data_IF_980851299748
#
_entry.id   IF_980851299748
#
_cell.length_a   1.000
_cell.length_b   1.000
_cell.length_c   1.000
_cell.angle_alpha   90.00
_cell.angle_beta   90.00
_cell.angle_gamma   90.00
#
_symmetry.space_group_name_H-M   'P 1'
#
loop_
_entity.id
_entity.type
_entity.pdbx_description
1 polymer ?
#
# COMPACT_ATOMS: atom_id res chain seq x y z
N UNK A 1 -44.35 -1.72 -7.53
CA UNK A 1 -43.30 -3.09 -7.62
C UNK A 1 -42.46 -3.07 -6.32
N UNK A 2 -42.27 -4.08 -5.55
CA UNK A 2 -41.28 -4.33 -4.53
C UNK A 2 -39.99 -4.54 -5.02
N UNK A 3 -38.99 -4.06 -4.77
CA UNK A 3 -37.47 -5.06 -5.40
C UNK A 3 -37.54 -5.95 -3.81
N UNK A 4 -38.30 -6.91 -3.75
CA UNK A 4 -37.34 -7.86 -3.06
C UNK A 4 -36.02 -8.19 -2.57
N UNK A 5 -35.35 -8.23 -2.00
CA UNK A 5 -34.13 -8.39 -1.59
C UNK A 5 -33.66 -9.76 -2.49
N UNK A 6 -32.68 -9.76 -3.54
CA UNK A 6 -31.67 -10.40 -4.26
C UNK A 6 -31.11 -10.78 -3.41
N UNK A 7 -30.80 -12.02 -2.58
CA UNK A 7 -29.93 -12.16 -1.85
C UNK A 7 -28.39 -12.14 -2.53
N UNK A 8 -27.52 -12.11 -1.33
CA UNK A 8 -25.70 -11.95 -2.07
C UNK A 8 -25.47 -13.24 -2.68
N UNK A 9 -24.94 -13.19 -3.57
CA UNK A 9 -24.26 -14.47 -5.11
C UNK A 9 -22.78 -14.15 -4.66
N UNK A 10 -21.78 -15.35 -4.34
CA UNK A 10 -20.28 -15.01 -4.56
C UNK A 10 -20.11 -15.91 -5.48
N UNK A 11 -19.43 -15.18 -6.49
CA UNK A 11 -18.88 -15.99 -7.84
C UNK A 11 -17.11 -15.97 -7.22
N UNK A 12 -16.25 -16.75 -7.92
CA UNK A 12 -14.99 -17.30 -8.28
C UNK A 12 -14.65 -17.17 -9.70
N UNK A 13 -14.34 -15.86 -9.55
CA UNK A 13 -13.19 -15.70 -10.87
C UNK A 13 -12.02 -15.70 -10.85
N UNK A 14 -11.50 -16.51 -11.86
CA UNK A 14 -10.04 -17.63 -12.26
C UNK A 14 -9.87 -17.09 -13.60
N UNK A 15 -10.10 -16.47 -14.26
CA UNK A 15 -9.98 -15.48 -15.70
C UNK A 15 -8.85 -14.27 -15.85
N UNK A 16 -8.38 -14.10 -16.50
CA UNK A 16 -7.48 -13.12 -16.26
C UNK A 16 -8.46 -12.11 -17.40
N UNK A 17 -8.94 -12.54 -18.56
CA UNK A 17 -9.54 -11.72 -19.33
C UNK A 17 -11.13 -11.23 -18.69
N UNK A 18 -11.37 -11.87 -18.27
CA UNK A 18 -12.70 -11.61 -16.84
C UNK A 18 -12.33 -10.43 -16.02
N UNK A 19 -10.78 -10.76 -15.42
CA UNK A 19 -10.68 -10.02 -14.31
C UNK A 19 -10.30 -8.08 -15.00
N UNK A 20 -9.77 -8.31 -16.35
CA UNK A 20 -9.50 -7.08 -17.20
C UNK A 20 -10.71 -6.46 -17.11
N UNK A 21 -11.88 -7.25 -17.79
CA UNK A 21 -13.65 -6.84 -18.12
C UNK A 21 -14.08 -5.89 -16.79
N UNK A 22 -13.55 -6.61 -15.09
CA UNK A 22 -14.19 -5.61 -14.21
C UNK A 22 -13.46 -4.49 -14.11
N UNK A 23 -12.67 -3.56 -14.72
CA UNK A 23 -12.22 -2.29 -14.50
C UNK A 23 -13.16 -1.74 -14.07
N UNK A 24 -14.53 -1.49 -14.71
CA UNK A 24 -15.93 -0.33 -14.18
C UNK A 24 -16.40 -0.76 -12.98
N UNK A 25 -16.58 -1.76 -13.03
CA UNK A 25 -17.33 -1.96 -11.59
C UNK A 25 -16.44 -2.21 -10.25
N UNK A 26 -15.19 -2.97 -10.73
CA UNK A 26 -14.23 -2.81 -10.00
C UNK A 26 -14.21 -1.01 -9.24
N UNK A 27 -13.97 -0.15 -10.04
CA UNK A 27 -13.90 1.64 -9.57
C UNK A 27 -15.05 1.66 -8.92
N UNK A 28 -16.41 1.61 -9.14
CA UNK A 28 -17.58 1.68 -8.48
C UNK A 28 -17.40 1.24 -7.01
N UNK A 29 -16.84 -0.11 -7.17
CA UNK A 29 -16.94 -0.46 -5.87
C UNK A 29 -15.56 -0.21 -4.88
N UNK A 30 -14.59 0.01 -5.30
CA UNK A 30 -13.56 0.58 -4.50
C UNK A 30 -13.35 2.75 -4.04
N UNK A 31 -14.78 3.16 -4.90
CA UNK A 31 -15.16 4.37 -4.66
C UNK A 31 -16.38 4.59 -3.46
N UNK A 32 -16.87 3.24 -3.21
CA UNK A 32 -17.67 2.97 -2.44
C UNK A 32 -16.97 2.00 -1.06
N UNK A 33 -16.24 1.70 -0.99
CA UNK A 33 -15.62 1.05 0.13
C UNK A 33 -15.27 2.00 0.72
N UNK A 34 -15.34 2.27 1.88
CA UNK A 34 -14.88 3.57 2.51
C UNK A 34 -13.10 3.49 3.44
N UNK A 35 -12.79 1.69 3.52
CA UNK A 35 -11.64 1.78 3.64
C UNK A 35 -10.28 1.16 2.55
N UNK A 36 -11.17 1.52 1.47
CA UNK A 36 -10.13 1.27 -0.05
C UNK A 36 -8.65 2.02 0.38
N UNK A 37 -7.95 1.05 -0.08
CA UNK A 37 -6.34 2.20 -0.62
C UNK A 37 -5.95 2.02 -1.69
N UNK A 38 -5.00 2.79 -1.90
CA UNK A 38 -4.93 2.64 -3.49
C UNK A 38 -4.01 1.53 -4.15
N UNK A 39 -3.91 0.79 -3.19
CA UNK A 39 -3.78 -0.64 -3.61
C UNK A 39 -4.38 -1.72 -3.85
N UNK A 40 -6.14 -1.25 -3.62
CA UNK A 40 -6.88 -1.99 -4.05
C UNK A 40 -7.08 -1.70 -5.24
N UNK A 41 -7.10 -0.65 -5.94
CA UNK A 41 -7.51 -0.52 -7.66
C UNK A 41 -7.81 -1.07 -8.40
N UNK A 42 -8.50 -1.66 -9.48
CA UNK A 42 -8.05 -2.32 -10.45
C UNK A 42 -6.60 -1.88 -11.39
N UNK A 43 -6.63 -0.86 -11.24
CA UNK A 43 -4.97 -0.46 -12.13
C UNK A 43 -3.83 -0.72 -11.59
N UNK A 44 -3.69 -0.93 -9.93
CA UNK A 44 -2.89 -1.68 -9.52
C UNK A 44 -2.99 -2.96 -9.30
N UNK A 45 -4.02 -3.79 -9.12
CA UNK A 45 -3.59 -5.12 -8.78
C UNK A 45 -3.93 -5.52 -10.31
N UNK A 46 -4.84 -5.36 -11.05
CA UNK A 46 -4.64 -5.53 -12.29
C UNK A 46 -3.44 -6.25 -12.99
N UNK A 47 -2.80 -4.85 -13.35
CA UNK A 47 -1.27 -4.31 -13.82
C UNK A 47 -0.16 -5.33 -12.98
N UNK A 48 -0.42 -5.62 -11.48
CA UNK A 48 0.39 -6.48 -10.69
C UNK A 48 0.30 -7.72 -11.10
N UNK A 49 -1.07 -8.48 -11.34
CA UNK A 49 -1.83 -9.90 -11.49
C UNK A 49 -0.28 -9.89 -13.32
N UNK A 50 -0.25 -9.18 -14.12
CA UNK A 50 0.11 -8.95 -15.48
C UNK A 50 1.57 -9.41 -15.08
N UNK A 51 2.32 -8.50 -14.13
CA UNK A 51 4.03 -8.34 -13.94
C UNK A 51 4.25 -10.05 -13.26
N UNK A 52 3.06 -10.41 -12.27
CA UNK A 52 3.87 -11.04 -11.03
C UNK A 52 3.01 -12.43 -10.87
N UNK A 53 1.78 -12.43 -11.42
CA UNK A 53 0.80 -13.56 -11.70
C UNK A 53 1.54 -14.64 -12.22
N UNK A 54 0.56 -15.83 -11.82
CA UNK A 54 1.42 -17.54 -11.73
C UNK A 54 -0.16 -18.20 -12.41
N UNK A 55 0.25 -18.44 -13.63
CA UNK A 55 -0.92 -19.40 -14.13
C UNK A 55 -1.74 -19.84 -13.11
N UNK A 56 -3.19 -20.29 -13.42
CA UNK A 56 -4.19 -21.03 -12.17
C UNK A 56 -3.87 -20.47 -10.98
N UNK A 57 -3.51 -19.19 -10.83
CA UNK A 57 -3.15 -18.96 -9.09
C UNK A 57 -4.38 -18.09 -9.34
N UNK A 58 -5.24 -17.30 -9.67
CA UNK A 58 -5.77 -15.96 -9.62
C UNK A 58 -7.17 -16.52 -9.21
N UNK A 59 -7.47 -16.00 -7.74
CA UNK A 59 -8.63 -16.25 -6.97
C UNK A 59 -9.48 -14.88 -6.75
N UNK A 60 -10.30 -14.92 -7.12
CA UNK A 60 -11.01 -13.64 -6.97
C UNK A 60 -12.43 -14.30 -6.79
N UNK A 61 -13.04 -13.66 -5.47
CA UNK A 61 -14.29 -14.11 -4.90
C UNK A 61 -15.05 -12.81 -4.99
N UNK A 62 -15.91 -12.70 -5.95
CA UNK A 62 -16.52 -11.64 -6.33
C UNK A 62 -17.86 -11.40 -5.42
N UNK A 63 -18.74 -10.55 -4.72
CA UNK A 63 -19.94 -10.37 -3.95
C UNK A 63 -20.38 -9.79 -5.01
N UNK A 64 -22.06 -10.17 -4.92
CA UNK A 64 -23.15 -9.64 -6.13
C UNK A 64 -24.02 -9.85 -5.61
N UNK A 65 -25.23 -8.53 -5.80
CA UNK A 65 -26.51 -7.90 -5.39
C UNK A 65 -27.46 -8.08 -6.81
N UNK A 66 -27.85 -8.79 -7.36
CA UNK A 66 -27.91 -9.34 -8.79
C UNK A 66 -27.04 -8.59 -9.64
N UNK A 67 -26.85 -7.77 -10.47
CA UNK A 67 -25.75 -7.35 -11.66
C UNK A 67 -24.85 -6.43 -10.42
N UNK A 68 -24.72 -6.41 -9.75
CA UNK A 68 -23.82 -5.13 -9.37
C UNK A 68 -23.05 -5.32 -7.78
N UNK A 69 -22.10 -5.07 -7.71
CA UNK A 69 -20.79 -5.58 -7.94
C UNK A 69 -20.42 -5.26 -6.14
N UNK A 70 -20.94 -5.73 -5.19
CA UNK A 70 -20.92 -5.19 -3.60
C UNK A 70 -19.64 -5.89 -3.07
N UNK A 71 -19.01 -6.60 -3.26
CA UNK A 71 -17.29 -7.01 -2.82
C UNK A 71 -16.70 -7.46 -3.35
N UNK A 72 -15.16 -7.73 -3.26
CA UNK A 72 -14.68 -8.38 -3.93
C UNK A 72 -13.70 -8.67 -3.07
N UNK A 73 -12.55 -10.24 -2.90
CA UNK A 73 -11.40 -10.80 -2.32
C UNK A 73 -10.96 -10.79 -3.23
N UNK A 74 -9.58 -9.87 -4.17
CA UNK A 74 -8.47 -10.06 -4.85
C UNK A 74 -7.59 -10.99 -4.60
N UNK A 75 -7.43 -12.19 -4.89
CA UNK A 75 -6.68 -13.24 -3.67
C UNK A 75 -5.93 -13.96 -4.88
N UNK A 76 -4.64 -14.86 -4.77
CA UNK A 76 -3.89 -15.65 -5.31
C UNK A 76 -3.97 -16.64 -4.62
N UNK A 77 -3.72 -17.87 -5.23
CA UNK A 77 -3.42 -19.49 -4.45
C UNK A 77 -1.44 -19.88 -5.14
N UNK A 78 -1.15 -19.86 -3.56
CA UNK A 78 0.14 -20.28 -3.54
C UNK A 78 0.46 -21.41 -3.09
N UNK A 79 0.94 -23.10 -3.68
CA UNK A 79 1.25 -23.85 -2.96
C UNK A 79 2.62 -24.01 -1.95
N UNK A 80 3.65 -23.07 -2.21
CA UNK A 80 4.84 -23.06 -1.38
C UNK A 80 4.70 -22.86 -0.17
N UNK A 81 5.57 -22.68 0.93
CA UNK A 81 5.78 -23.93 1.12
C UNK A 81 4.63 -24.89 2.19
N UNK A 82 3.62 -24.10 1.87
CA UNK A 82 2.30 -24.67 2.44
C UNK A 82 1.03 -23.98 1.79
N UNK A 83 -0.07 -24.87 1.08
CA UNK A 83 -1.26 -23.91 0.44
C UNK A 83 -2.10 -22.92 0.51
N UNK A 84 -1.79 -21.49 0.23
CA UNK A 84 -2.48 -20.58 1.12
C UNK A 84 -2.99 -19.49 -0.58
N UNK A 85 -4.25 -19.12 0.55
CA UNK A 85 -4.95 -18.25 -0.07
C UNK A 85 -4.40 -16.76 -0.07
N UNK A 86 -3.61 -15.86 -0.78
CA UNK A 86 -2.85 -14.86 0.03
C UNK A 86 -3.75 -13.19 -1.38
N UNK A 87 -3.55 -11.85 -0.74
CA UNK A 87 -3.82 -11.05 -1.85
C UNK A 87 -2.80 -10.56 -2.75
N UNK A 88 -3.73 -10.47 -4.00
CA UNK A 88 -2.58 -10.28 -4.68
C UNK A 88 -2.24 -8.70 -4.61
N UNK A 89 -0.93 -8.17 -4.91
CA UNK A 89 -0.28 -6.72 -5.09
C UNK A 89 1.49 -7.28 -4.43
N UNK A 90 1.13 -8.44 -3.30
CA UNK A 90 2.84 -9.59 -3.14
C UNK A 90 3.24 -8.22 -2.31
N UNK A 91 4.49 -8.43 -1.91
CA UNK A 91 5.73 -7.53 -1.56
C UNK A 91 5.64 -5.71 -1.65
N UNK A 92 5.03 -5.58 -2.80
CA UNK A 92 5.25 -4.30 -3.22
C UNK A 92 4.28 -3.18 -2.94
N UNK A 93 2.72 -3.87 -2.37
CA UNK A 93 1.75 -3.55 -2.20
C UNK A 93 2.08 -2.88 -0.70
N UNK A 94 1.17 -1.77 0.03
CA UNK A 94 2.00 -1.64 1.62
C UNK A 94 0.51 -1.64 2.53
N UNK A 95 -0.68 -2.01 1.49
CA UNK A 95 -1.62 -2.57 2.64
C UNK A 95 -2.44 -3.46 1.27
N UNK A 96 -3.14 -4.37 2.08
CA UNK A 96 -3.96 -5.72 2.30
C UNK A 96 -5.08 -6.12 2.07
N UNK A 97 -5.93 -5.44 1.30
CA UNK A 97 -7.06 -5.83 1.93
C UNK A 97 -8.43 -6.34 0.56
N UNK A 98 -10.07 -6.79 1.62
CA UNK A 98 -11.24 -6.75 -0.05
C UNK A 98 -11.38 -5.46 0.22
N UNK A 99 -12.41 -5.74 -0.73
CA UNK A 99 -13.25 -4.34 -0.94
C UNK A 99 -14.37 -4.94 -0.29
N UNK A 100 -15.53 -4.00 -0.12
CA UNK A 100 -16.93 -3.73 0.39
C UNK A 100 -17.67 -2.84 0.34
N UNK A 101 -18.84 -2.36 -0.32
CA UNK A 101 -19.45 -1.97 -0.32
C UNK A 101 -19.79 -0.93 1.46
N UNK A 102 -19.63 -0.09 1.27
CA UNK A 102 -20.38 0.58 2.84
C UNK A 102 -21.45 0.47 3.33
N UNK A 103 -22.58 0.05 2.21
CA UNK A 103 -24.05 -0.08 2.55
C UNK A 103 -24.25 -1.52 2.64
N UNK A 104 -23.28 -2.22 2.23
CA UNK A 104 -23.30 -3.98 2.09
C UNK A 104 -22.42 -4.34 2.91
N UNK A 105 -21.17 -3.94 3.67
CA UNK A 105 -20.42 -4.24 4.29
C UNK A 105 -20.29 -5.41 5.20
N UNK A 106 -21.14 -5.61 6.50
CA UNK A 106 -21.96 -6.53 6.90
C UNK A 106 -21.72 -7.45 5.91
N UNK A 107 -22.62 -7.92 5.33
CA UNK A 107 -23.38 -8.68 4.70
C UNK A 107 -22.25 -9.39 3.78
N UNK A 108 -21.67 -8.35 2.91
CA UNK A 108 -20.69 -8.84 2.26
C UNK A 108 -19.59 -9.50 3.00
N UNK A 109 -19.28 -8.77 4.02
CA UNK A 109 -18.23 -9.81 4.66
C UNK A 109 -18.46 -11.00 5.26
N UNK A 110 -19.96 -11.31 5.55
CA UNK A 110 -20.45 -12.74 5.95
C UNK A 110 -20.34 -13.30 4.83
N UNK A 111 -20.95 -13.02 3.28
CA UNK A 111 -20.77 -13.54 2.06
C UNK A 111 -19.21 -14.11 1.72
N UNK A 112 -18.30 -13.15 1.58
CA UNK A 112 -17.08 -13.98 1.70
C UNK A 112 -15.98 -14.75 2.65
N UNK A 113 -16.85 -14.33 4.08
CA UNK A 113 -15.97 -15.24 5.04
C UNK A 113 -16.69 -16.71 4.76
N UNK A 114 -17.89 -17.31 4.25
CA UNK A 114 -18.55 -18.39 3.94
C UNK A 114 -17.60 -18.70 2.62
N UNK A 115 -17.57 -17.90 1.47
CA UNK A 115 -17.19 -18.35 0.65
C UNK A 115 -15.15 -18.97 0.36
N UNK A 116 -14.83 -18.25 1.19
CA UNK A 116 -13.24 -18.07 1.59
C UNK A 116 -13.21 -19.32 2.56
N UNK A 117 -14.00 -19.88 3.26
CA UNK A 117 -14.19 -20.42 4.56
C UNK A 117 -14.46 -22.94 3.82
N UNK A 118 -15.10 -22.63 2.62
CA UNK A 118 -14.78 -23.75 1.57
C UNK A 118 -13.81 -23.80 1.01
N UNK A 119 -13.03 -22.32 0.56
CA UNK A 119 -11.55 -22.33 -0.11
C UNK A 119 -10.57 -22.63 1.26
N UNK A 120 -10.92 -22.34 2.66
CA UNK A 120 -10.02 -23.15 3.21
C UNK A 120 -9.61 -24.57 4.12
N UNK A 121 -10.51 -25.13 3.40
CA UNK A 121 -10.64 -26.81 3.32
C UNK A 121 -9.12 -27.18 3.19
N UNK A 122 -8.50 -26.73 2.02
CA UNK A 122 -7.29 -26.93 1.33
C UNK A 122 -5.99 -26.11 1.69
N UNK A 123 -6.63 -24.63 1.75
CA UNK A 123 -5.33 -23.76 2.19
C UNK A 123 -5.83 -22.88 3.23
N UNK A 124 -4.35 -22.35 3.57
CA UNK A 124 -4.72 -20.97 4.44
C UNK A 124 -4.92 -20.10 3.90
N UNK A 125 -5.47 -18.63 4.49
CA UNK A 125 -6.01 -17.70 3.97
C UNK A 125 -5.47 -16.77 4.88
N UNK A 126 -4.51 -16.01 4.59
CA UNK A 126 -3.41 -15.44 5.00
C UNK A 126 -3.50 -13.82 4.32
N UNK A 127 -4.10 -12.91 5.09
CA UNK A 127 -3.81 -11.24 4.78
C UNK A 127 -2.62 -10.64 5.56
N UNK A 128 -1.70 -10.11 4.90
CA UNK A 128 -0.71 -9.67 5.61
C UNK A 128 -0.79 -8.06 5.53
N UNK A 129 0.08 -6.86 6.40
CA UNK A 129 -0.35 -5.72 6.35
C UNK A 129 -1.46 -5.32 6.11
N UNK A 130 -2.49 -5.94 7.11
CA UNK A 130 -3.82 -5.32 6.68
C UNK A 130 -3.74 -4.23 8.13
N UNK A 131 -3.83 -2.58 7.39
CA UNK A 131 -4.84 -1.73 8.02
C UNK A 131 -5.65 -1.43 9.03
N UNK A 132 -5.74 -1.02 10.19
CA UNK A 132 -7.23 -0.91 11.12
C UNK A 132 -8.39 -0.55 10.77
N UNK A 133 -9.21 -1.04 10.89
CA UNK A 133 -9.67 -0.76 10.18
C UNK A 133 -10.72 -1.22 8.43
N UNK A 134 -9.86 -1.66 8.06
CA UNK A 134 -10.08 -2.43 6.78
C UNK A 134 -11.01 -3.61 6.64
N UNK A 135 -11.39 -3.65 5.82
CA UNK A 135 -12.95 -3.84 5.69
C UNK A 135 -12.40 -5.57 5.23
N UNK A 136 -11.46 -6.60 5.58
CA UNK A 136 -11.64 -7.81 5.56
C UNK A 136 -11.49 -8.29 7.16
N UNK A 137 -11.56 -7.30 7.84
CA UNK A 137 -11.67 -7.19 9.62
C UNK A 137 -13.50 -7.80 9.51
N UNK A 138 -14.18 -7.81 8.64
CA UNK A 138 -15.52 -8.05 8.57
C UNK A 138 -15.19 -9.40 8.28
N UNK A 139 -14.64 -9.58 7.00
CA UNK A 139 -14.66 -10.96 7.12
C UNK A 139 -14.26 -11.90 8.09
N UNK A 140 -13.04 -11.49 8.96
CA UNK A 140 -12.74 -11.91 10.17
C UNK A 140 -13.15 -11.94 11.18
N UNK A 141 -14.51 -11.42 11.20
CA UNK A 141 -15.78 -11.04 12.47
C UNK A 141 -16.54 -12.61 12.42
N UNK A 142 -17.12 -12.66 11.02
CA UNK A 142 -17.65 -13.70 10.60
C UNK A 142 -17.29 -15.24 10.55
N UNK A 143 -15.73 -15.21 10.52
CA UNK A 143 -15.08 -16.43 10.42
C UNK A 143 -15.44 -17.49 11.64
N UNK A 144 -15.83 -18.46 11.11
CA UNK A 144 -16.27 -19.78 12.30
C UNK A 144 -15.29 -20.60 12.49
N UNK A 145 -14.33 -20.57 11.68
CA UNK A 145 -13.23 -21.61 11.76
C UNK A 145 -12.10 -21.09 12.59
N UNK A 146 -11.08 -21.99 12.83
CA UNK A 146 -9.56 -21.70 13.76
C UNK A 146 -8.97 -20.07 12.98
N UNK A 147 -8.95 -18.97 13.46
CA UNK A 147 -8.18 -18.05 13.20
C UNK A 147 -7.18 -17.98 14.71
N UNK A 148 -6.06 -16.28 13.57
CA UNK A 148 -5.26 -15.76 14.52
C UNK A 148 -4.87 -14.19 13.89
N UNK A 149 -5.11 -13.70 15.10
CA UNK A 149 -4.33 -12.48 14.51
C UNK A 149 -2.95 -11.95 15.11
N UNK A 150 -2.23 -11.41 14.54
CA UNK A 150 -0.64 -10.96 14.44
C UNK A 150 -0.68 -9.78 14.44
N UNK A 151 0.26 -8.84 15.25
CA UNK A 151 1.46 -7.57 15.12
C UNK A 151 1.94 -8.01 13.63
N UNK A 152 1.90 -7.13 12.20
CA UNK A 152 3.00 -7.64 11.08
C UNK A 152 3.90 -6.33 10.89
N UNK A 153 3.04 -5.33 10.33
CA UNK A 153 4.29 -4.19 10.13
C UNK A 153 3.72 -2.73 11.02
N UNK A 154 5.00 -1.85 10.46
CA UNK A 154 4.43 -0.44 11.25
C UNK A 154 4.45 0.50 9.79
N UNK A 155 3.17 1.33 10.41
CA UNK A 155 3.45 2.40 9.04
C UNK A 155 3.44 3.65 10.30
N UNK A 156 3.56 4.93 9.52
CA UNK A 156 3.81 6.35 10.27
C UNK A 156 2.81 6.78 9.22
N UNK A 157 1.89 8.08 10.01
CA UNK A 157 1.03 8.95 9.62
C UNK A 157 1.40 10.21 9.56
N UNK A 158 1.26 10.91 9.10
CA UNK A 158 0.74 12.36 9.25
C UNK A 158 -0.54 12.91 8.98
N UNK A 159 -0.93 13.77 9.65
CA UNK A 159 -2.34 14.47 9.61
C UNK A 159 -1.97 15.26 7.76
N UNK A 160 -3.24 14.87 7.15
CA UNK A 160 -3.09 15.93 5.52
C UNK A 160 -2.95 16.82 5.41
N UNK A 161 -2.15 17.47 6.09
CA UNK A 161 -2.01 19.56 5.50
C UNK A 161 -0.91 19.68 5.06
N UNK A 162 -1.07 21.15 4.62
CA UNK A 162 0.15 21.46 3.76
C UNK A 162 1.04 22.01 4.87
N UNK A 163 2.70 21.95 4.46
CA UNK A 163 3.78 22.12 5.78
C UNK A 163 4.08 22.67 6.43
N UNK A 164 3.58 24.41 6.47
CA UNK A 164 3.77 25.31 6.88
C UNK A 164 2.67 24.65 8.69
N UNK A 165 1.77 23.90 8.22
CA UNK A 165 0.59 23.79 9.47
C UNK A 165 1.60 22.34 9.94
N UNK A 166 2.09 21.21 9.09
CA UNK A 166 2.92 20.33 10.06
C UNK A 166 3.86 21.01 10.52
N UNK A 167 4.61 22.13 10.11
CA UNK A 167 5.85 22.66 11.20
C UNK A 167 5.05 22.94 12.48
N UNK A 168 3.66 23.71 12.31
CA UNK A 168 3.22 24.00 13.58
C UNK A 168 3.01 23.34 15.06
N UNK A 169 2.64 21.73 14.16
CA UNK A 169 2.57 21.20 15.38
C UNK A 169 3.93 20.28 15.98
N UNK A 170 5.12 20.64 15.58
CA UNK A 170 6.41 19.95 15.90
C UNK A 170 7.01 21.03 16.99
N UNK A 171 7.76 20.44 17.87
CA UNK A 171 8.66 21.26 19.23
C UNK A 171 9.38 22.31 18.77
N UNK A 172 9.14 23.58 19.17
CA UNK A 172 9.98 25.05 18.57
C UNK A 172 11.23 25.09 18.25
N UNK A 173 11.89 24.20 19.26
CA UNK A 173 13.58 23.94 17.97
C UNK A 173 13.19 23.05 17.30
N UNK A 174 12.57 22.09 16.73
CA UNK A 174 12.40 21.47 15.84
C UNK A 174 12.05 22.04 14.56
N UNK A 175 10.65 22.53 15.10
CA UNK A 175 9.91 23.65 13.67
C UNK A 175 11.12 24.40 13.37
N UNK A 176 12.25 25.13 14.20
CA UNK A 176 12.69 26.09 13.80
C UNK A 176 14.11 25.64 12.74
N UNK A 177 14.76 24.39 13.08
CA UNK A 177 15.27 23.72 12.45
C UNK A 177 14.61 22.91 10.92
N UNK A 178 13.60 22.54 10.77
CA UNK A 178 12.54 22.19 9.78
C UNK A 178 12.30 23.24 8.74
N UNK A 179 11.99 24.99 9.15
CA UNK A 179 11.96 26.17 8.31
C UNK A 179 13.36 26.51 7.92
N UNK A 180 14.00 26.27 8.32
CA UNK A 180 15.42 26.41 7.72
C UNK A 180 15.86 26.09 6.72
N UNK A 181 15.45 24.50 6.93
CA UNK A 181 15.49 23.60 5.46
C UNK A 181 14.77 24.27 4.50
N UNK A 182 13.22 24.42 4.64
CA UNK A 182 12.41 24.77 3.48
C UNK A 182 13.02 26.04 3.09
N UNK A 183 13.48 27.01 3.75
CA UNK A 183 13.90 28.59 3.16
C UNK A 183 15.26 28.10 2.37
N UNK A 184 15.89 27.07 2.89
CA UNK A 184 17.68 26.50 2.30
C UNK A 184 17.06 26.17 0.64
N UNK A 185 15.48 25.23 0.25
CA UNK A 185 15.77 24.95 -0.92
C UNK A 185 15.19 25.89 -1.46
N UNK A 186 14.48 26.91 -0.84
CA UNK A 186 13.85 28.04 -1.96
C UNK A 186 15.50 28.80 -2.64
N UNK A 187 16.20 28.76 -1.38
CA UNK A 187 17.68 29.89 -1.97
C UNK A 187 18.07 29.12 -2.62
N UNK A 188 18.39 28.10 -2.79
CA UNK A 188 18.99 26.89 -3.79
C UNK A 188 18.48 26.38 -4.81
N UNK A 189 17.07 27.25 -5.38
CA UNK A 189 16.41 27.45 -6.34
C UNK A 189 15.96 26.33 -6.75
N UNK A 190 15.61 25.23 -5.67
CA UNK A 190 15.38 24.17 -6.01
C UNK A 190 13.19 24.13 -5.88
N UNK A 191 12.91 24.16 -7.44
CA UNK A 191 11.39 23.65 -7.87
C UNK A 191 10.80 22.96 -7.53
N UNK A 192 9.71 22.59 -7.22
CA UNK A 192 8.80 21.60 -7.71
C UNK A 192 7.34 21.67 -8.57
N UNK A 193 7.05 20.22 -9.17
CA UNK A 193 5.70 20.47 -10.20
C UNK A 193 4.95 19.07 -9.52
N UNK A 194 3.47 19.67 -9.91
CA UNK A 194 2.96 18.09 -10.04
C UNK A 194 2.50 17.67 -11.95
N UNK A 195 3.14 16.48 -11.71
CA UNK A 195 3.36 16.15 -13.42
C UNK A 195 1.80 15.62 -14.27
N UNK A 196 2.16 16.59 -15.49
CA UNK A 196 0.16 16.21 -15.78
C UNK A 196 0.26 15.01 -16.14
N UNK A 197 -1.21 14.44 -16.71
CA UNK A 197 -1.52 13.40 -17.38
C UNK A 197 -0.68 13.01 -18.11
N UNK A 198 -0.45 13.65 -19.28
CA UNK A 198 0.31 12.98 -20.52
C UNK A 198 2.06 12.76 -20.15
N UNK A 199 2.92 12.92 -19.26
CA UNK A 199 3.95 13.66 -18.94
C UNK A 199 4.08 12.18 -17.93
N UNK A 200 2.79 11.56 -17.33
CA UNK A 200 3.12 10.86 -16.05
C UNK A 200 3.90 9.28 -16.45
N UNK A 201 3.89 8.68 -17.76
CA UNK A 201 4.70 7.35 -17.77
C UNK A 201 6.27 8.22 -17.87
N UNK A 202 6.80 9.05 -18.54
CA UNK A 202 7.47 9.53 -18.53
C UNK A 202 8.71 10.07 -17.49
N UNK A 203 7.27 10.15 -16.76
CA UNK A 203 8.15 10.79 -14.85
C UNK A 203 8.34 9.29 -14.51
N UNK A 204 7.69 8.75 -14.20
CA UNK A 204 7.65 6.68 -13.75
C UNK A 204 8.67 6.19 -13.91
N UNK A 205 9.25 6.50 -15.26
CA UNK A 205 10.41 5.77 -15.91
C UNK A 205 11.82 6.65 -15.40
N UNK A 206 11.64 7.83 -15.33
CA UNK A 206 12.94 8.73 -14.94
C UNK A 206 13.03 8.68 -13.14
N UNK A 207 12.00 8.52 -13.01
CA UNK A 207 11.90 7.75 -11.32
C UNK A 207 13.02 6.66 -10.95
N UNK A 208 12.10 6.00 -11.88
CA UNK A 208 13.25 4.64 -11.40
C UNK A 208 14.87 4.57 -11.55
N UNK A 209 14.82 5.57 -12.85
CA UNK A 209 16.35 5.87 -12.90
C UNK A 209 17.17 6.57 -12.25
N UNK A 210 16.22 7.72 -11.78
CA UNK A 210 16.95 8.35 -10.33
C UNK A 210 17.15 7.31 -8.94
N UNK A 211 16.11 6.35 -9.15
CA UNK A 211 16.20 5.48 -8.08
C UNK A 211 17.01 4.51 -8.00
N UNK A 212 17.65 3.91 -9.11
CA UNK A 212 18.95 3.24 -9.86
C UNK A 212 20.56 4.13 -8.80
N UNK A 213 20.21 4.73 -9.53
CA UNK A 213 21.21 5.88 -9.39
C UNK A 213 21.50 6.43 -8.16
N UNK A 214 20.35 6.77 -7.19
CA UNK A 214 20.17 6.70 -5.53
C UNK A 214 20.92 5.58 -5.01
N UNK A 215 20.44 4.65 -5.50
CA UNK A 215 21.60 3.56 -4.77
C UNK A 215 22.53 2.80 -5.34
N UNK A 216 23.23 3.10 -6.22
CA UNK A 216 24.73 2.34 -6.65
C UNK A 216 25.37 2.43 -5.50
N UNK A 217 25.80 1.23 -5.34
CA UNK A 217 26.76 1.03 -4.32
C UNK A 217 26.40 0.77 -3.09
N UNK A 218 25.02 0.85 -3.52
CA UNK A 218 24.46 0.14 -1.89
C UNK A 218 23.52 -0.85 -2.06
N UNK A 219 22.57 -1.23 -0.82
CA UNK A 219 21.75 -2.20 -1.17
C UNK A 219 20.54 -1.49 -1.38
N UNK A 220 20.06 -1.61 -2.23
CA UNK A 220 18.50 -1.77 -2.56
C UNK A 220 17.92 -2.49 -2.94
N UNK A 221 16.75 -2.43 -2.51
CA UNK A 221 15.28 -3.50 -2.59
C UNK A 221 15.20 -4.50 -3.88
N UNK A 222 15.74 -5.40 -4.24
CA UNK A 222 15.88 -5.93 -5.43
C UNK A 222 14.86 -5.74 -6.58
N UNK A 223 13.71 -5.63 -6.16
CA UNK A 223 12.90 -5.69 -7.10
C UNK A 223 12.85 -4.49 -8.10
N UNK A 224 12.42 -3.75 -7.38
CA UNK A 224 12.83 -1.92 -7.69
C UNK A 224 13.20 -1.89 -9.08
N UNK A 225 14.45 -2.93 -9.09
CA UNK A 225 15.58 -2.78 -10.41
C UNK A 225 15.02 -3.74 -11.64
N UNK A 226 14.12 -4.28 -11.70
CA UNK A 226 13.62 -5.31 -12.42
C UNK A 226 12.66 -4.74 -13.68
N UNK A 227 12.88 -5.50 -14.42
CA UNK A 227 12.41 -4.80 -15.53
C UNK A 227 10.38 -4.86 -15.14
N UNK A 228 9.86 -6.15 -14.90
CA UNK A 228 8.37 -6.18 -14.47
C UNK A 228 8.13 -5.27 -13.61
N UNK A 229 8.84 -4.70 -12.57
CA UNK A 229 8.07 -3.81 -11.48
C UNK A 229 8.10 -2.36 -12.06
N UNK A 230 9.16 -1.96 -13.11
CA UNK A 230 9.05 -0.96 -14.24
C UNK A 230 7.99 -0.88 -15.07
N UNK A 231 7.33 -2.18 -15.69
CA UNK A 231 6.10 -2.04 -16.59
C UNK A 231 5.12 -2.22 -15.66
N UNK A 232 4.98 -2.84 -14.86
CA UNK A 232 4.14 -2.41 -13.30
C UNK A 232 3.78 -1.36 -12.75
N UNK A 233 4.43 -0.35 -12.80
CA UNK A 233 4.21 0.78 -12.34
C UNK A 233 4.20 1.76 -13.29
N UNK A 234 4.47 1.55 -14.80
CA UNK A 234 4.34 2.28 -15.92
C UNK A 234 2.64 2.16 -16.46
N UNK A 235 2.44 0.68 -16.17
CA UNK A 235 0.71 0.59 -16.60
C UNK A 235 -0.02 0.65 -15.73
N UNK A 236 -0.19 0.54 -13.91
CA UNK A 236 -0.51 1.44 -13.32
C UNK A 236 -1.09 2.34 -13.19
N UNK A 237 0.49 3.52 -12.77
CA UNK A 237 0.54 4.55 -12.78
C UNK A 237 -0.18 6.20 -13.55
N UNK A 238 -0.43 5.41 -14.61
CA UNK A 238 -1.11 6.72 -15.57
C UNK A 238 -2.32 6.43 -15.38
N UNK A 239 -3.13 5.21 -15.19
CA UNK A 239 -4.75 5.69 -15.69
C UNK A 239 -4.61 5.53 -14.11
N UNK A 240 -4.07 5.41 -12.97
CA UNK A 240 -4.75 5.97 -11.60
C UNK A 240 -4.28 7.64 -11.66
N UNK A 241 -3.50 7.97 -12.79
CA UNK A 241 -2.97 9.47 -12.01
C UNK A 241 -4.43 10.11 -12.86
N UNK A 242 -4.78 9.52 -13.56
CA UNK A 242 -5.72 10.23 -14.53
C UNK A 242 -7.00 10.28 -13.69
N UNK A 243 -7.26 9.33 -13.01
CA UNK A 243 -8.52 9.36 -12.05
C UNK A 243 -8.28 9.70 -10.85
N UNK A 244 -7.13 10.12 -10.78
CA UNK A 244 -6.98 11.18 -9.41
C UNK A 244 -6.21 10.31 -8.39
N UNK A 245 -6.13 8.97 -8.52
CA UNK A 245 -5.70 8.06 -7.51
C UNK A 245 -4.05 7.90 -7.20
N UNK A 246 -2.94 8.48 -8.20
CA UNK A 246 -1.86 8.47 -8.39
C UNK A 246 -1.79 10.41 -8.56
N UNK A 247 -0.47 10.44 -7.78
CA UNK A 247 0.17 11.60 -8.21
C UNK A 247 1.96 11.67 -8.39
N UNK A 248 2.59 11.93 -9.50
CA UNK A 248 3.63 12.05 -9.53
C UNK A 248 4.17 13.51 -9.44
N UNK A 249 5.12 13.85 -8.43
CA UNK A 249 6.07 15.42 -8.25
C UNK A 249 7.59 14.98 -8.88
N UNK A 250 7.91 16.21 -9.45
CA UNK A 250 9.36 16.43 -9.95
C UNK A 250 9.32 17.41 -9.72
N UNK A 251 10.96 17.58 -9.18
CA UNK A 251 11.87 18.90 -8.41
C UNK A 251 13.18 18.85 -9.61
N UNK A 252 12.97 19.85 -9.81
CA UNK A 252 14.16 20.74 -10.85
C UNK A 252 14.92 21.50 -10.08
N UNK A 253 15.68 21.58 -10.83
CA UNK A 253 17.21 22.50 -10.03
C UNK A 253 17.88 22.83 -11.18
N UNK A 254 17.84 24.26 -11.68
CA UNK A 254 18.49 24.90 -12.45
C UNK A 254 17.65 24.53 -14.31
N UNK A 255 16.63 23.91 -13.86
CA UNK A 255 15.63 23.58 -15.45
C UNK A 255 15.81 22.19 -15.29
N UNK A 256 16.74 21.09 -14.68
CA UNK A 256 17.21 19.79 -15.01
C UNK A 256 16.09 18.87 -13.98
N UNK A 257 15.13 18.39 -14.21
CA UNK A 257 14.95 17.23 -12.99
C UNK A 257 16.02 16.45 -12.49
N UNK A 258 15.87 16.86 -11.16
CA UNK A 258 16.91 16.11 -9.99
C UNK A 258 16.29 15.22 -9.12
N UNK A 259 14.83 15.20 -9.09
CA UNK A 259 14.23 13.75 -8.41
C UNK A 259 12.67 14.04 -8.42
N UNK A 260 12.17 12.61 -8.44
CA UNK A 260 11.28 12.67 -8.54
C UNK A 260 10.40 11.57 -7.65
N UNK A 261 8.93 12.16 -6.64
CA UNK A 261 8.15 11.30 -5.78
C UNK A 261 7.17 10.61 -6.04
N UNK A 262 6.62 9.16 -6.16
CA UNK A 262 5.02 8.82 -6.48
C UNK A 262 4.45 8.95 -5.07
N UNK A 263 3.34 9.53 -5.33
CA UNK A 263 2.10 9.62 -4.59
C UNK A 263 0.96 8.17 -4.73
N UNK A 264 0.94 7.48 -3.92
CA UNK A 264 -0.63 6.85 -4.43
C UNK A 264 -1.49 7.53 -3.43
N UNK A 265 -3.03 7.46 -3.92
CA UNK A 265 -4.23 8.26 -3.19
C UNK A 265 -5.53 7.07 -3.44
N UNK A 266 -6.21 7.66 -2.39
CA UNK A 266 -7.52 6.47 -2.59
C UNK A 266 -8.01 6.99 -1.20
N UNK A 267 -9.49 7.77 -1.37
CA UNK A 267 -10.11 8.62 -0.24
C UNK A 267 -9.72 9.73 0.95
N UNK A 268 -9.31 9.51 2.21
CA UNK A 268 -8.71 10.40 2.97
C UNK A 268 -7.17 9.82 3.21
N UNK A 269 -6.75 8.73 2.08
CA UNK A 269 -5.10 8.36 1.83
C UNK A 269 -4.79 9.00 0.85
N UNK A 270 -3.52 9.25 1.27
CA UNK A 270 -2.19 9.47 0.64
C UNK A 270 -1.24 9.03 0.93
N UNK A 271 -0.54 7.87 0.29
CA UNK A 271 1.02 7.67 0.79
C UNK A 271 1.79 7.79 -0.39
N UNK A 272 2.99 8.23 0.33
CA UNK A 272 4.77 8.10 -0.39
C UNK A 272 5.57 6.88 -0.47
N UNK A 273 4.85 6.68 -1.91
CA UNK A 273 5.14 5.38 -1.94
C UNK A 273 6.95 5.10 -2.63
N UNK A 274 6.84 5.45 -3.58
CA UNK A 274 8.46 5.43 -4.27
C UNK A 274 9.10 7.11 -4.35
N UNK A 275 10.17 6.91 -4.47
CA UNK A 275 10.98 8.28 -4.84
C UNK A 275 11.99 8.00 -5.36
N UNK A 276 12.76 8.70 -6.35
CA UNK A 276 14.88 8.53 -6.35
C UNK A 276 15.68 10.41 -6.93
N UNK A 277 16.45 10.32 -6.54
CA UNK A 277 17.26 11.39 -6.76
C UNK A 277 18.13 11.44 -7.37
N UNK A 278 18.74 12.45 -7.89
CA UNK A 278 20.24 12.80 -8.56
C UNK A 278 21.54 12.35 -7.11
N UNK A 279 22.49 11.76 -6.64
CA UNK A 279 23.20 12.15 -5.95
C UNK A 279 23.70 13.67 -5.82
N UNK A 280 23.78 14.52 -6.70
CA UNK A 280 23.72 15.61 -7.11
C UNK A 280 23.74 16.78 -5.59
N UNK A 281 21.97 16.21 -5.22
CA UNK A 281 21.51 17.15 -4.41
C UNK A 281 22.12 16.68 -2.87
N UNK A 282 22.83 15.66 -2.62
CA UNK A 282 23.60 15.58 -1.70
C UNK A 282 24.68 16.48 -1.74
N UNK A 283 25.40 16.61 -2.74
CA UNK A 283 26.55 17.23 -2.65
C UNK A 283 26.26 18.34 -2.49
N UNK A 284 25.30 19.25 -2.67
CA UNK A 284 24.01 20.69 -2.70
C UNK A 284 23.90 20.69 -1.21
N UNK A 285 23.80 19.55 -0.15
CA UNK A 285 23.80 19.71 0.84
C UNK A 285 22.13 20.25 1.10
N UNK A 286 21.54 19.93 0.44
CA UNK A 286 19.74 19.38 0.35
C UNK A 286 19.28 18.05 0.87
N UNK A 287 18.84 19.04 2.16
CA UNK A 287 17.77 17.55 2.94
C UNK A 287 16.44 17.13 1.89
N UNK A 288 16.97 15.75 1.42
CA UNK A 288 16.30 15.45 0.25
C UNK A 288 14.74 14.95 1.15
N UNK A 289 14.64 14.53 2.59
CA UNK A 289 13.55 14.03 2.77
C UNK A 289 12.60 14.52 3.55
N UNK A 290 12.92 16.11 3.51
CA UNK A 290 12.30 17.70 4.11
C UNK A 290 11.51 18.09 2.45
N UNK A 291 12.77 17.88 1.40
CA UNK A 291 12.28 18.36 0.16
C UNK A 291 11.11 17.60 -0.32
N UNK A 292 10.99 16.32 -0.29
CA UNK A 292 10.35 15.35 -0.98
C UNK A 292 8.54 15.34 0.18
N UNK A 293 8.80 15.15 1.39
CA UNK A 293 8.09 15.48 2.27
C UNK A 293 6.91 17.23 2.20
N UNK A 294 7.47 17.73 2.05
CA UNK A 294 6.82 19.21 1.51
C UNK A 294 6.18 19.06 0.07
N UNK A 295 6.21 18.40 -0.59
CA UNK A 295 5.86 18.38 -1.60
C UNK A 295 4.42 16.99 -1.56
N UNK A 296 4.73 16.37 -0.79
CA UNK A 296 3.79 15.20 -0.38
C UNK A 296 2.87 15.90 0.29
N UNK A 297 2.77 16.41 1.50
CA UNK A 297 2.03 17.22 2.49
C UNK A 297 1.23 18.61 1.53
N UNK A 298 1.31 19.07 0.53
CA UNK A 298 0.89 20.12 -0.28
C UNK A 298 -0.15 19.03 -0.74
N UNK A 299 0.43 17.57 -2.05
CA UNK A 299 -0.97 17.00 -2.59
C UNK A 299 -1.54 16.51 -1.51
N UNK A 300 -1.16 15.76 -0.15
CA UNK A 300 -2.19 15.39 0.33
C UNK A 300 -2.92 16.46 0.90
N UNK A 301 -3.15 17.69 0.94
CA UNK A 301 -3.72 18.54 1.51
C UNK A 301 -4.81 19.21 0.44
N UNK A 302 -4.33 18.89 -1.07
CA UNK A 302 -5.63 18.90 -1.66
C UNK A 302 -7.02 18.26 -1.82
N UNK A 303 -6.70 17.27 -0.72
CA UNK A 303 -8.41 16.11 -0.59
C UNK A 303 -9.08 17.03 0.45
N UNK A 304 -10.09 16.26 0.81
CA UNK A 304 -10.99 16.29 1.87
C UNK A 304 -10.66 15.97 3.28
N UNK A 305 -9.58 16.49 3.77
CA UNK A 305 -9.07 15.81 5.27
C UNK A 305 -8.12 14.66 5.13
N UNK A 306 -8.13 13.50 5.77
CA UNK A 306 -7.53 12.53 5.95
C UNK A 306 -5.97 12.31 6.24
N UNK A 307 -5.09 11.26 5.75
CA UNK A 307 -3.78 11.23 6.38
C UNK A 307 -3.03 11.14 5.06
N UNK A 308 -1.17 11.75 5.65
CA UNK A 308 -0.59 11.21 4.20
C UNK A 308 0.32 9.86 5.52
N UNK A 309 0.56 9.26 4.77
CA UNK A 309 1.06 8.11 5.08
C UNK A 309 2.52 7.96 4.55
N UNK A 310 3.57 7.33 5.54
CA UNK A 310 4.76 7.42 4.70
C UNK A 310 5.05 5.72 4.26
N UNK A 311 3.82 5.11 4.35
CA UNK A 311 3.54 3.98 4.22
C UNK A 311 4.82 2.76 5.50
N UNK A 312 4.94 2.07 4.82
CA UNK A 312 5.86 0.81 5.76
C UNK A 312 7.13 1.19 6.44
N UNK A 313 7.60 1.05 7.33
CA UNK A 313 8.77 1.00 7.87
C UNK A 313 9.06 1.99 9.14
N UNK A 314 9.87 1.60 9.42
CA UNK A 314 9.93 2.74 11.36
C UNK A 314 11.44 3.28 10.66
N UNK A 315 11.75 3.90 9.67
CA UNK A 315 13.45 4.62 9.91
C UNK A 315 13.37 5.93 10.45
N UNK A 316 14.40 6.04 10.94
CA UNK A 316 14.23 7.10 12.20
C UNK A 316 14.79 8.49 11.66
N UNK A 317 14.64 8.47 10.32
CA UNK A 317 14.51 10.06 9.60
C UNK A 317 12.58 10.56 9.50
N UNK A 318 11.68 9.43 9.52
CA UNK A 318 10.39 9.69 9.34
C UNK A 318 10.08 9.80 10.77
N UNK A 319 10.38 10.06 11.86
CA UNK A 319 10.14 10.50 13.24
C UNK A 319 10.06 11.97 13.93
N UNK A 320 11.07 12.57 12.66
CA UNK A 320 11.59 13.79 12.59
C UNK A 320 10.25 14.79 12.84
N UNK A 321 9.06 14.32 12.13
CA UNK A 321 7.79 14.66 12.04
C UNK A 321 6.78 14.95 13.01
N UNK A 322 7.31 13.81 13.97
CA UNK A 322 6.48 13.52 15.14
C UNK A 322 5.38 12.49 14.69
N UNK A 323 5.32 11.60 13.75
CA UNK A 323 3.95 10.90 13.36
C UNK A 323 3.39 10.19 14.18
N UNK A 324 1.94 9.29 13.59
CA UNK A 324 0.76 8.52 14.55
C UNK A 324 1.46 7.32 14.11
N UNK A 325 2.09 6.66 15.00
CA UNK A 325 2.55 4.90 14.60
C UNK A 325 1.63 3.88 14.61
N UNK A 326 0.82 3.71 13.08
CA UNK A 326 -0.16 2.91 13.12
C UNK A 326 0.74 1.33 13.00
N UNK A 327 -0.24 0.43 13.36
CA UNK A 327 0.16 -1.33 13.25
C UNK A 327 -0.62 -1.94 12.81
N UNK A 328 0.13 -2.50 11.72
CA UNK A 328 -0.52 -3.23 10.54
C UNK A 328 -1.01 -4.86 11.08
N UNK A 329 -1.53 -5.33 10.80
CA UNK A 329 -1.73 -6.79 11.38
C UNK A 329 -1.75 -7.99 10.22
N UNK A 330 -1.98 -9.35 10.78
CA UNK A 330 -1.59 -10.52 9.97
C UNK A 330 -3.04 -11.16 10.24
N UNK A 331 -3.94 -11.03 9.57
CA UNK A 331 -5.25 -12.10 9.72
C UNK A 331 -4.76 -13.29 9.24
N UNK A 332 -4.78 -14.48 9.48
CA UNK A 332 -4.62 -15.70 9.04
C UNK A 332 -6.27 -16.54 9.81
N UNK A 333 -6.88 -17.33 8.91
CA UNK A 333 -7.69 -18.10 9.09
C UNK A 333 -7.66 -19.34 7.86
N UNK A 334 -8.15 -20.46 9.54
CA UNK A 334 -8.28 -21.61 8.27
C UNK A 334 -9.33 -22.90 8.80
N UNK A 335 -9.74 -23.52 7.78
CA UNK A 335 -10.98 -24.63 7.86
C UNK A 335 -10.58 -25.55 9.17
N UNK A 336 -10.89 -26.34 9.52
CA UNK A 336 -10.81 -27.71 10.11
C UNK A 336 -9.49 -28.64 10.06
N UNK A 337 -9.66 -29.18 8.74
CA UNK A 337 -8.39 -29.69 7.95
C UNK A 337 -6.90 -28.52 8.12
N UNK A 338 -6.93 -27.45 7.81
CA UNK A 338 -5.50 -26.76 7.69
C UNK A 338 -5.57 -26.06 8.86
N UNK A 339 -6.12 -26.58 10.07
CA UNK A 339 -5.91 -25.85 11.43
C UNK A 339 -4.39 -26.37 12.11
N UNK A 340 -3.71 -27.08 11.55
CA UNK A 340 -2.05 -27.23 11.50
C UNK A 340 -1.18 -26.49 11.23
N UNK A 341 -1.79 -26.06 9.45
CA UNK A 341 -1.37 -24.92 9.03
C UNK A 341 -0.92 -23.79 9.85
N UNK A 342 -2.23 -23.70 10.06
CA UNK A 342 -2.50 -22.41 10.92
C UNK A 342 -1.04 -22.44 12.20
N UNK A 343 -1.37 -23.11 13.04
CA UNK A 343 -0.63 -23.45 14.20
C UNK A 343 1.21 -23.34 13.62
N UNK A 344 1.71 -24.16 12.50
CA UNK A 344 2.89 -24.09 11.98
C UNK A 344 3.10 -21.98 11.59
N UNK A 345 1.83 -21.77 10.95
CA UNK A 345 2.53 -20.32 10.57
C UNK A 345 2.38 -19.50 11.64
N UNK A 346 1.64 -19.56 12.76
CA UNK A 346 1.93 -18.52 13.98
C UNK A 346 3.26 -19.02 14.62
N UNK A 347 3.62 -20.50 15.09
CA UNK A 347 5.00 -20.19 15.38
C UNK A 347 5.82 -20.14 14.66
N UNK A 348 5.96 -20.45 13.48
CA UNK A 348 7.02 -19.77 12.51
C UNK A 348 7.33 -18.40 12.59
N UNK A 349 5.93 -17.30 12.89
CA UNK A 349 5.90 -16.21 12.99
C UNK A 349 6.21 -15.67 14.14
N UNK A 350 5.86 -16.24 15.36
CA UNK A 350 6.05 -15.86 16.80
C UNK A 350 7.93 -15.99 16.80
N UNK A 351 8.68 -17.65 16.34
CA UNK A 351 10.10 -17.70 16.39
C UNK A 351 10.43 -16.33 15.93
N UNK A 352 10.13 -16.20 14.50
CA UNK A 352 11.27 -15.01 13.80
C UNK A 352 11.39 -13.95 14.33
N UNK A 353 10.09 -13.55 15.39
CA UNK A 353 9.76 -12.52 16.06
C UNK A 353 10.64 -12.25 16.96
N UNK A 354 10.91 -13.00 18.02
CA UNK A 354 12.05 -13.64 18.83
C UNK A 354 13.53 -13.18 18.49
N UNK A 355 13.66 -13.76 17.20
CA UNK A 355 14.95 -14.14 16.96
C UNK A 355 15.56 -12.42 16.45
N UNK A 356 14.39 -11.43 15.70
CA UNK A 356 14.50 -10.45 15.52
C UNK A 356 14.75 -9.42 16.76
N UNK A 357 14.30 -9.65 17.66
CA UNK A 357 14.41 -8.94 18.99
C UNK A 357 15.76 -9.14 19.67
N UNK A 358 15.97 -10.86 20.02
CA UNK A 358 17.45 -10.96 20.35
C UNK A 358 18.60 -10.43 19.50
N UNK A 359 18.68 -9.95 18.12
CA UNK A 359 19.44 -9.44 17.62
C UNK A 359 19.77 -7.99 17.42
N UNK A 360 18.33 -7.55 17.75
CA UNK A 360 18.18 -6.13 17.30
C UNK A 360 18.68 -5.43 19.27
N UNK A 361 18.20 -6.69 20.24
CA UNK A 361 19.25 -6.25 21.87
C UNK A 361 20.73 -5.73 21.68
N UNK A 362 21.10 -7.18 21.26
CA UNK A 362 22.69 -7.17 21.19
C UNK A 362 23.27 -6.59 19.76
N UNK A 363 22.67 -5.74 19.42
CA UNK A 363 23.15 -4.97 18.05
C UNK A 363 23.59 -3.29 18.91
N UNK A 364 22.11 -3.20 19.79
CA UNK A 364 22.16 -2.18 20.53
C UNK A 364 23.34 -1.98 21.78
N UNK A 365 23.56 -3.25 22.30
CA UNK A 365 24.48 -3.71 23.68
C UNK A 365 26.12 -3.15 23.08
N UNK A 366 26.34 -3.83 21.77
CA UNK A 366 27.77 -3.01 21.17
C UNK A 366 27.90 -1.74 20.77
N UNK A 367 26.85 -0.95 20.40
CA UNK A 367 26.94 0.66 20.03
C UNK A 367 27.22 1.31 21.39
N UNK A 368 27.15 0.80 22.62
CA UNK A 368 27.11 1.66 24.05
C UNK A 368 28.58 1.01 24.95
N UNK A 369 29.41 0.05 24.27
CA UNK A 369 30.50 -0.39 24.62
C UNK A 369 31.55 0.17 23.57
#
# INVERSE_FOLDING_TARGET
MSAAGRGLSVDLCTDEAAFAALAGEWEGLHASCPSATPFQTHAWLHSWWLSYGTPEGLRLFLVRRGDRLVGAAPLMSVRRPVPRLVPIGGAISDFRDVLLDGTAAEEGGRALAGALAAAARTSLVDFRDVRPGSAVEQVYRHWRGPRCRLRDSTCLELPALPMAELIKRLPTARAQRIRNKVNRLGRLGVEWRVVGHDETETSVRRLIELHRLQWEGKKVTPEHTRPRFVEHLARSVVPMARSGQAAVTEFLLEGTVVAVNLHLRSGGLTGEYLYGFHPRLRDSKVDVATMLLRAASEVAATGEGGVLSLLRGDEPYKYRWCPRTVHNERLLMAGPLTAPLLAASVSHATARRTAKKVLRGRAGDRAHG
#
